data_IF_723566241278
#
_entry.id   IF_723566241278
#
_cell.length_a   1.000
_cell.length_b   1.000
_cell.length_c   1.000
_cell.angle_alpha   90.00
_cell.angle_beta   90.00
_cell.angle_gamma   90.00
#
_symmetry.space_group_name_H-M   'P 1'
#
loop_
_entity.id
_entity.type
_entity.pdbx_description
1 polymer ?
#
# COMPACT_ATOMS: atom_id res chain seq x y z
N UNK A 1 -13.22 7.67 -9.73
CA UNK A 1 -12.38 6.84 -10.26
C UNK A 1 -12.25 5.86 -11.20
N UNK A 2 -11.42 6.13 -12.20
CA UNK A 2 -11.37 5.59 -13.20
C UNK A 2 -10.84 4.11 -13.44
N UNK A 3 -11.36 3.10 -14.50
CA UNK A 3 -10.82 1.70 -14.68
C UNK A 3 -8.98 1.89 -14.27
N UNK A 4 -8.18 2.66 -14.79
CA UNK A 4 -6.90 2.59 -15.03
C UNK A 4 -6.37 3.32 -13.62
N UNK A 5 -7.29 4.29 -12.54
CA UNK A 5 -6.74 4.82 -11.79
C UNK A 5 -6.89 3.73 -10.58
N UNK A 6 -7.71 2.35 -10.59
CA UNK A 6 -7.87 1.13 -10.15
C UNK A 6 -6.80 0.62 -10.15
N UNK A 7 -6.47 0.28 -11.43
CA UNK A 7 -5.43 -0.21 -11.92
C UNK A 7 -4.21 -0.22 -11.33
N UNK A 8 -3.66 1.21 -11.15
CA UNK A 8 -2.70 1.55 -11.39
C UNK A 8 -2.81 1.81 -10.07
N UNK A 9 -3.36 1.76 -9.01
CA UNK A 9 -3.52 1.87 -7.20
C UNK A 9 -3.24 0.55 -6.82
N UNK A 10 -3.48 -0.69 -7.32
CA UNK A 10 -3.29 -2.24 -6.86
C UNK A 10 -1.76 -2.62 -7.81
N UNK A 11 -1.90 -2.47 -8.81
CA UNK A 11 -0.40 -2.28 -8.81
C UNK A 11 0.74 -2.32 -8.46
N UNK A 12 0.94 -0.78 -8.23
CA UNK A 12 1.61 -0.01 -7.68
C UNK A 12 1.56 -0.97 -5.88
N UNK A 13 0.28 -0.93 -5.14
CA UNK A 13 0.20 -1.76 -4.37
C UNK A 13 1.12 -3.04 -3.97
N UNK A 14 0.81 -3.84 -5.21
CA UNK A 14 1.79 -5.06 -5.28
C UNK A 14 3.28 -5.10 -5.12
N UNK A 15 3.73 -4.23 -5.98
CA UNK A 15 4.81 -3.41 -5.95
C UNK A 15 5.90 -3.30 -4.92
N UNK A 16 5.17 -2.30 -4.53
CA UNK A 16 5.52 -1.91 -2.99
C UNK A 16 5.69 -2.71 -2.10
N UNK A 17 4.26 -3.77 -1.71
CA UNK A 17 4.34 -4.96 -0.70
C UNK A 17 5.65 -5.74 -1.20
N UNK A 18 5.77 -5.87 -2.65
CA UNK A 18 6.82 -7.24 -2.59
C UNK A 18 8.38 -6.75 -2.83
N UNK A 19 8.55 -4.95 -3.03
CA UNK A 19 9.75 -4.85 -2.24
C UNK A 19 9.56 -4.57 -1.43
N UNK A 20 8.95 -4.48 -0.38
CA UNK A 20 8.88 -4.13 1.26
C UNK A 20 9.04 -5.90 1.81
N UNK A 21 8.97 -6.97 1.19
CA UNK A 21 8.95 -8.39 2.00
C UNK A 21 10.18 -8.62 1.01
N UNK A 22 11.35 -7.95 0.24
CA UNK A 22 12.74 -8.32 -0.81
C UNK A 22 12.38 -9.06 -1.51
N UNK A 23 10.86 -9.21 -2.08
CA UNK A 23 10.75 -10.43 -3.57
C UNK A 23 11.31 -9.69 -4.34
N UNK A 24 11.80 -10.36 -5.39
CA UNK A 24 11.60 -10.19 -7.00
C UNK A 24 10.50 -10.50 -7.56
N UNK A 25 10.24 -9.76 -8.83
CA UNK A 25 8.70 -10.82 -9.62
C UNK A 25 8.96 -12.05 -9.65
N UNK A 26 9.95 -12.66 -10.00
CA UNK A 26 10.32 -14.21 -10.18
C UNK A 26 9.97 -14.90 -8.63
N UNK A 27 9.96 -14.80 -7.37
CA UNK A 27 10.15 -14.89 -6.33
C UNK A 27 8.87 -14.93 -5.67
N UNK A 28 8.10 -13.91 -6.30
CA UNK A 28 6.50 -13.63 -5.89
C UNK A 28 5.96 -13.86 -6.68
N UNK A 29 6.09 -14.74 -8.09
CA UNK A 29 5.27 -15.58 -9.09
C UNK A 29 5.31 -16.80 -8.35
N UNK A 30 6.46 -17.54 -7.86
CA UNK A 30 6.59 -18.91 -7.66
C UNK A 30 5.97 -18.81 -6.38
N UNK A 31 5.68 -17.81 -5.29
CA UNK A 31 4.85 -17.73 -4.05
C UNK A 31 3.29 -17.86 -4.18
N UNK A 32 3.22 -17.29 -5.51
CA UNK A 32 2.03 -16.81 -5.33
C UNK A 32 1.24 -17.73 -6.51
N UNK A 33 2.17 -18.88 -7.17
CA UNK A 33 1.89 -20.27 -8.17
C UNK A 33 1.15 -19.70 -9.40
N UNK A 34 2.20 -18.30 -10.00
CA UNK A 34 1.53 -18.04 -11.42
C UNK A 34 2.95 -18.07 -11.85
N UNK A 35 2.86 -18.08 -13.02
CA UNK A 35 4.04 -17.87 -13.60
C UNK A 35 4.96 -16.45 -13.86
N UNK A 36 5.90 -16.45 -14.12
CA UNK A 36 6.84 -15.46 -14.46
C UNK A 36 6.31 -14.11 -15.38
N UNK A 37 6.11 -14.88 -16.63
CA UNK A 37 5.36 -13.89 -17.64
C UNK A 37 4.15 -13.21 -17.22
N UNK A 38 3.13 -13.76 -16.33
CA UNK A 38 2.20 -13.54 -15.78
C UNK A 38 2.06 -12.49 -14.69
N UNK A 39 3.25 -12.66 -13.90
CA UNK A 39 3.67 -11.22 -12.63
C UNK A 39 4.30 -10.45 -13.77
N UNK A 40 5.17 -10.63 -14.64
CA UNK A 40 5.57 -9.75 -15.58
C UNK A 40 4.35 -8.78 -16.53
N UNK A 41 3.32 -9.47 -16.79
CA UNK A 41 2.04 -8.57 -17.51
C UNK A 41 1.29 -7.76 -16.55
N UNK A 42 1.11 -8.40 -15.26
CA UNK A 42 0.54 -8.16 -14.29
C UNK A 42 0.96 -6.18 -14.26
N UNK A 43 2.55 -6.48 -13.68
CA UNK A 43 3.08 -5.43 -13.01
C UNK A 43 3.34 -4.37 -14.21
N UNK A 44 3.21 -5.03 -15.50
CA UNK A 44 3.32 -3.98 -16.63
C UNK A 44 2.17 -3.45 -17.29
N UNK A 45 1.12 -3.76 -16.91
CA UNK A 45 -0.14 -3.33 -16.97
C UNK A 45 -0.94 -4.02 -18.45
N UNK A 46 -0.45 -4.86 -18.71
CA UNK A 46 -0.65 -5.68 -19.63
C UNK A 46 -1.68 -7.13 -19.66
N UNK A 47 -2.00 -7.22 -18.11
CA UNK A 47 -2.79 -8.16 -17.89
C UNK A 47 -3.78 -7.40 -16.38
N UNK A 48 -5.20 -7.77 -16.35
CA UNK A 48 -5.81 -7.32 -15.02
C UNK A 48 -5.27 -8.79 -14.31
N UNK A 49 -5.97 -8.37 -12.73
CA UNK A 49 -6.15 -9.68 -12.04
C UNK A 49 -7.66 -10.31 -11.84
N UNK A 50 -7.46 -11.84 -12.21
CA UNK A 50 -8.38 -12.35 -11.40
C UNK A 50 -8.83 -12.17 -10.24
N UNK A 51 -10.33 -12.30 -9.81
CA UNK A 51 -10.11 -13.04 -8.16
C UNK A 51 -9.31 -13.75 -7.86
N UNK A 52 -8.90 -15.01 -8.34
CA UNK A 52 -7.92 -16.17 -7.90
C UNK A 52 -6.86 -15.63 -8.16
N UNK A 53 -6.40 -14.88 -9.01
CA UNK A 53 -4.79 -14.44 -8.80
C UNK A 53 -4.86 -13.24 -7.70
N UNK A 54 -5.68 -12.16 -7.46
CA UNK A 54 -5.81 -11.78 -6.10
C UNK A 54 -5.57 -12.31 -5.41
N UNK A 55 -6.27 -13.41 -4.53
CA UNK A 55 -6.29 -13.94 -3.88
C UNK A 55 -4.32 -14.89 -3.53
N UNK A 56 -4.12 -15.19 -4.83
CA UNK A 56 -3.16 -15.75 -4.55
C UNK A 56 -1.56 -14.94 -4.39
N UNK A 57 -1.90 -13.96 -5.06
CA UNK A 57 -0.79 -12.52 -4.84
C UNK A 57 -0.79 -11.99 -3.28
N UNK A 58 -2.00 -11.82 -2.46
CA UNK A 58 -2.43 -11.33 -1.58
C UNK A 58 -1.58 -12.33 -0.24
N UNK A 59 -1.98 -13.95 -0.37
CA UNK A 59 -1.49 -15.15 0.46
C UNK A 59 -0.13 -14.93 0.44
N UNK A 60 0.49 -14.64 -0.89
CA UNK A 60 1.97 -14.54 -1.44
C UNK A 60 2.21 -13.54 -0.34
N UNK A 61 1.87 -12.46 -0.57
CA UNK A 61 2.64 -11.31 0.38
C UNK A 61 1.75 -11.10 2.15
N UNK A 62 1.49 -12.18 1.91
CA UNK A 62 0.61 -12.48 3.62
C UNK A 62 0.34 -10.88 4.16
N UNK A 63 -0.33 -10.27 3.22
CA UNK A 63 -1.61 -9.28 3.55
C UNK A 63 -3.38 -10.04 2.99
N UNK A 64 -4.15 -9.17 3.75
CA UNK A 64 -5.52 -9.09 2.94
C UNK A 64 -5.52 -8.48 1.53
N UNK A 65 -6.43 -8.93 0.96
CA UNK A 65 -6.91 -8.70 0.20
C UNK A 65 -7.33 -6.91 0.05
N UNK A 66 -7.56 -6.56 0.82
CA UNK A 66 -7.98 -4.79 0.73
C UNK A 66 -6.84 -4.11 0.97
N UNK A 67 -5.81 -4.68 1.24
CA UNK A 67 -4.35 -3.89 1.33
C UNK A 67 -3.97 -4.15 -0.38
N UNK A 68 -4.50 -4.32 -0.74
CA UNK A 68 -4.21 -4.50 -2.30
C UNK A 68 -4.92 -3.16 -3.22
N UNK A 69 -5.88 -2.03 -2.38
CA UNK A 69 -6.88 -1.44 -2.85
C UNK A 69 -6.66 -0.29 -1.58
N UNK A 70 -6.26 -0.28 -0.85
CA UNK A 70 -5.67 1.18 -0.06
C UNK A 70 -4.98 2.12 -0.99
N UNK A 71 -5.27 3.73 -0.90
CA UNK A 71 -5.00 4.09 -1.73
C UNK A 71 -3.21 4.45 -1.47
N UNK A 72 -2.64 4.54 -2.37
CA UNK A 72 -1.22 4.42 -2.14
C UNK A 72 -0.61 6.16 -1.61
N UNK A 73 0.67 6.42 -0.97
CA UNK A 73 1.29 7.78 -0.61
C UNK A 73 1.05 8.92 -1.88
N UNK A 74 1.09 8.37 -3.02
CA UNK A 74 1.45 9.03 -4.22
C UNK A 74 -0.23 9.25 -4.80
N UNK A 75 -1.05 9.06 -4.66
CA UNK A 75 -2.84 9.15 -4.74
C UNK A 75 -2.87 10.53 -3.73
N UNK A 76 -2.90 10.26 -2.53
CA UNK A 76 -2.67 11.01 -1.43
C UNK A 76 -1.78 12.24 -1.17
N UNK A 77 -0.93 12.51 -2.40
CA UNK A 77 -0.01 13.35 -2.57
C UNK A 77 -0.54 15.01 -2.29
N UNK A 78 -1.53 15.44 -2.72
CA UNK A 78 -2.25 16.78 -2.79
C UNK A 78 -2.82 16.55 -1.11
N UNK A 79 -3.32 15.72 -0.57
CA UNK A 79 -3.70 16.05 0.89
C UNK A 79 -2.48 15.51 1.98
N UNK A 80 -1.66 14.73 0.84
CA UNK A 80 -0.89 14.69 2.86
C UNK A 80 -0.35 15.57 3.46
N UNK A 81 0.50 16.63 2.60
CA UNK A 81 0.61 18.18 3.43
C UNK A 81 -0.70 18.65 4.33
N UNK A 82 -1.56 18.33 4.31
CA UNK A 82 -2.50 18.86 5.11
C UNK A 82 -3.04 18.01 6.11
N UNK A 83 -2.47 16.55 6.06
CA UNK A 83 -2.90 15.62 7.46
C UNK A 83 -1.76 15.20 7.91
N UNK A 84 -0.77 15.79 7.47
CA UNK A 84 0.69 15.78 8.29
C UNK A 84 0.67 17.63 9.19
N UNK A 85 0.40 18.26 8.52
CA UNK A 85 0.19 19.53 9.12
C UNK A 85 -0.35 19.09 10.51
N UNK A 86 -2.04 18.84 10.22
CA UNK A 86 -3.14 18.07 10.97
C UNK A 86 -2.88 17.68 12.40
N UNK A 87 -1.87 16.21 11.82
CA UNK A 87 -1.50 15.36 12.86
C UNK A 87 -0.27 16.27 13.81
N UNK A 88 0.38 16.96 13.01
CA UNK A 88 1.99 17.73 13.95
C UNK A 88 0.85 18.69 14.88
N UNK A 89 -0.47 19.29 14.69
CA UNK A 89 -0.76 20.49 15.38
C UNK A 89 -1.14 19.70 16.58
N UNK A 90 -1.97 18.36 16.30
CA UNK A 90 -2.59 17.58 17.33
C UNK A 90 -1.90 17.08 18.47
N UNK A 91 -0.68 16.33 17.89
CA UNK A 91 0.60 16.25 18.87
C UNK A 91 0.98 16.94 19.45
N UNK A 92 1.38 18.33 18.93
CA UNK A 92 1.69 19.01 19.73
C UNK A 92 0.94 20.11 21.22
N UNK A 93 -0.25 19.82 20.80
CA UNK A 93 -1.33 20.24 21.81
C UNK A 93 -0.89 19.51 22.56
N UNK A 94 -1.39 17.57 22.21
CA UNK A 94 -1.56 16.51 23.55
C UNK A 94 -0.06 17.18 24.28
N UNK A 95 1.13 16.89 23.70
CA UNK A 95 2.44 17.21 24.10
C UNK A 95 2.53 18.31 25.23
N UNK A 96 1.95 19.20 24.57
CA UNK A 96 1.71 20.57 25.85
C UNK A 96 0.54 20.49 27.11
N UNK A 97 -0.40 19.64 26.97
CA UNK A 97 -1.13 19.59 27.95
C UNK A 97 -0.61 18.40 28.66
N UNK A 98 -0.13 17.24 28.28
CA UNK A 98 0.89 16.47 28.90
C UNK A 98 1.79 17.05 29.93
N UNK A 99 2.87 18.42 29.52
CA UNK A 99 3.72 18.61 30.22
C UNK A 99 3.30 20.31 31.17
N UNK A 100 2.27 20.75 30.79
CA UNK A 100 0.96 21.18 32.13
C UNK A 100 0.78 20.50 32.96
N UNK A 101 0.25 19.10 33.12
CA UNK A 101 -0.26 18.41 33.79
C UNK A 101 0.95 17.74 34.70
N UNK A 102 2.32 17.15 34.24
CA UNK A 102 3.13 17.30 34.96
C UNK A 102 3.94 18.04 35.67
N UNK A 103 4.00 19.80 35.60
CA UNK A 103 3.84 20.74 36.13
C UNK A 103 3.27 20.89 37.57
N UNK A 104 2.04 20.94 37.30
CA UNK A 104 1.16 20.45 37.94
C UNK A 104 1.22 19.56 39.42
N UNK A 105 2.48 18.88 38.78
CA UNK A 105 2.27 17.65 40.14
C UNK A 105 3.56 18.01 40.76
#
# INVERSE_FOLDING_TARGET
MTEDELQTRVIQNIRALRKKKGFSQERLADKADISRQMMNDIEGRRRWLTKKTLVKLANALEVDVHELFIPSAQENEKTKGIYDTITQEVVSHVKEAVDKALKGL
#
